data_IF_254142309591
#
_entry.id   IF_254142309591
#
_cell.length_a   1.000
_cell.length_b   1.000
_cell.length_c   1.000
_cell.angle_alpha   90.00
_cell.angle_beta   90.00
_cell.angle_gamma   90.00
#
_symmetry.space_group_name_H-M   'P 1'
#
loop_
_entity.id
_entity.type
_entity.pdbx_description
1 polymer ?
#
# COMPACT_ATOMS: atom_id res chain seq x y z
N UNK A 1 39.99 -9.46 -31.52
CA UNK A 1 40.00 -8.07 -30.18
C UNK A 1 39.13 -8.65 -29.57
N UNK A 2 38.54 -9.06 -28.44
CA UNK A 2 37.51 -10.15 -27.71
C UNK A 2 37.04 -8.47 -26.70
N UNK A 3 36.04 -8.00 -27.16
CA UNK A 3 35.49 -6.69 -25.75
C UNK A 3 35.05 -7.91 -24.97
N UNK A 4 35.71 -7.71 -23.84
CA UNK A 4 35.41 -7.98 -22.46
C UNK A 4 34.63 -6.78 -21.90
N UNK A 5 33.40 -7.23 -22.14
CA UNK A 5 32.25 -6.05 -21.02
C UNK A 5 33.07 -6.23 -19.88
N UNK A 6 33.11 -5.02 -19.32
CA UNK A 6 33.52 -4.49 -18.15
C UNK A 6 32.44 -4.88 -17.30
N UNK A 7 32.76 -5.17 -15.88
CA UNK A 7 31.79 -5.82 -14.71
C UNK A 7 30.50 -5.10 -14.95
N UNK A 8 29.55 -5.24 -15.05
CA UNK A 8 28.13 -4.40 -14.85
C UNK A 8 28.43 -3.79 -13.52
N UNK A 9 27.75 -2.37 -13.18
CA UNK A 9 28.12 -1.61 -12.58
C UNK A 9 27.38 -2.47 -11.29
N UNK A 10 27.65 -1.98 -10.09
CA UNK A 10 27.62 -2.99 -8.41
C UNK A 10 25.92 -2.26 -8.75
N UNK A 11 24.65 -3.07 -8.87
CA UNK A 11 23.63 -2.96 -8.94
C UNK A 11 23.28 -2.88 -7.53
N UNK A 12 22.80 -1.78 -7.31
CA UNK A 12 22.31 -1.76 -5.98
C UNK A 12 20.61 -1.22 -5.93
N UNK A 13 20.32 -2.34 -4.83
CA UNK A 13 18.66 -2.14 -4.66
C UNK A 13 18.26 -0.86 -4.62
N UNK A 14 17.15 -0.10 -4.52
CA UNK A 14 16.29 0.86 -4.46
C UNK A 14 16.29 0.29 -2.45
N UNK A 15 16.21 1.61 -1.56
CA UNK A 15 16.23 1.69 -0.55
C UNK A 15 15.25 0.90 -0.02
N UNK A 16 15.06 0.28 1.23
CA UNK A 16 14.41 -0.86 1.80
C UNK A 16 14.57 -1.43 3.13
N UNK A 17 13.52 -2.10 3.70
CA UNK A 17 13.60 -2.36 4.90
C UNK A 17 13.99 -1.19 5.54
N UNK A 18 15.05 -1.30 7.09
CA UNK A 18 15.29 -0.07 8.19
C UNK A 18 15.94 0.92 7.28
N UNK A 19 16.95 0.87 6.16
CA UNK A 19 16.94 1.85 5.18
C UNK A 19 15.66 3.20 4.79
N UNK A 20 15.14 2.09 4.13
CA UNK A 20 13.57 2.69 3.65
C UNK A 20 12.70 3.27 5.01
N UNK A 21 12.62 2.63 5.73
CA UNK A 21 11.79 3.39 7.00
C UNK A 21 12.34 3.82 7.86
N UNK A 22 14.12 4.54 7.98
CA UNK A 22 14.23 5.74 8.27
C UNK A 22 13.84 6.50 7.29
N UNK A 23 14.37 6.37 6.04
CA UNK A 23 13.63 7.95 5.19
C UNK A 23 12.01 7.99 5.27
N UNK A 24 11.26 7.59 5.67
CA UNK A 24 9.91 7.31 5.94
C UNK A 24 9.55 8.31 7.10
N UNK A 25 10.47 7.32 7.96
CA UNK A 25 10.53 8.70 9.71
C UNK A 25 11.02 10.05 9.19
N UNK A 26 12.17 9.79 8.66
CA UNK A 26 12.70 11.39 8.25
C UNK A 26 11.62 12.08 7.86
N UNK A 27 10.97 11.79 6.52
CA UNK A 27 10.18 12.55 5.95
C UNK A 27 8.87 12.82 6.52
N UNK A 28 8.17 12.06 7.40
CA UNK A 28 7.65 12.37 8.07
C UNK A 28 7.50 12.92 9.49
N UNK A 29 8.84 12.94 9.82
CA UNK A 29 9.22 14.34 11.37
C UNK A 29 9.38 15.89 10.40
N UNK A 30 10.09 15.70 8.79
CA UNK A 30 9.87 16.87 8.06
C UNK A 30 8.37 17.40 7.89
N UNK A 31 7.33 16.58 7.23
CA UNK A 31 6.32 17.23 7.07
C UNK A 31 5.30 17.38 8.41
N UNK A 32 5.92 16.68 9.79
CA UNK A 32 5.15 17.43 10.76
C UNK A 32 5.53 18.42 11.76
N UNK A 33 7.20 18.53 11.00
CA UNK A 33 7.39 20.60 11.42
C UNK A 33 6.91 21.47 10.34
N UNK A 34 6.68 20.68 9.37
CA UNK A 34 6.08 21.53 8.43
C UNK A 34 4.60 22.44 8.94
N UNK A 35 4.31 20.76 9.21
CA UNK A 35 2.23 21.40 9.54
C UNK A 35 2.43 22.25 11.11
N UNK A 36 3.15 21.75 12.07
CA UNK A 36 3.33 22.87 13.52
C UNK A 36 3.93 23.93 12.98
N UNK A 37 4.78 24.53 12.34
CA UNK A 37 5.00 25.72 11.70
C UNK A 37 3.93 26.30 11.03
N UNK A 38 3.36 25.62 9.98
CA UNK A 38 1.93 26.34 9.14
C UNK A 38 0.85 26.77 10.09
N UNK A 39 0.43 25.81 10.86
CA UNK A 39 -0.55 25.82 12.55
C UNK A 39 -0.30 26.76 13.51
N UNK A 40 1.06 27.01 13.91
CA UNK A 40 1.79 27.95 14.77
C UNK A 40 1.79 29.57 14.30
N UNK A 41 2.44 29.30 13.02
CA UNK A 41 1.90 30.95 12.25
C UNK A 41 0.66 31.21 12.17
N UNK A 42 -0.39 30.27 11.57
CA UNK A 42 -2.07 30.25 11.56
C UNK A 42 -2.51 31.37 12.99
N UNK A 43 -1.97 30.46 14.05
CA UNK A 43 -2.40 31.08 15.57
C UNK A 43 -1.83 32.63 15.96
N UNK A 44 -0.75 32.93 15.43
CA UNK A 44 -0.24 34.27 15.97
C UNK A 44 -0.79 34.78 15.25
N UNK A 45 -1.01 35.02 14.03
CA UNK A 45 -1.70 35.78 13.13
C UNK A 45 -3.33 35.84 13.46
N UNK A 46 -3.99 35.52 14.33
CA UNK A 46 -4.63 35.69 15.12
C UNK A 46 -5.95 35.04 13.86
N UNK A 47 -5.98 33.51 13.58
CA UNK A 47 -6.34 33.01 12.90
C UNK A 47 -7.71 32.48 12.60
N UNK A 48 -8.68 32.58 13.61
CA UNK A 48 -10.25 32.88 13.61
C UNK A 48 -10.39 33.84 13.07
N UNK A 49 -9.98 34.91 13.59
CA UNK A 49 -10.32 36.64 12.64
C UNK A 49 -9.55 37.02 11.62
N UNK A 50 -8.73 36.73 11.46
CA UNK A 50 -7.89 37.36 10.38
C UNK A 50 -7.91 36.17 9.43
N UNK A 51 -7.70 36.94 7.89
CA UNK A 51 -8.51 35.99 6.86
C UNK A 51 -6.73 35.53 6.46
N UNK A 52 -5.46 36.06 6.81
CA UNK A 52 -4.22 35.32 6.61
C UNK A 52 -4.35 34.25 7.32
N UNK A 53 -4.92 33.73 8.53
CA UNK A 53 -4.44 32.84 9.62
C UNK A 53 -5.61 31.88 9.01
N UNK A 54 -6.33 32.40 8.53
CA UNK A 54 -7.14 30.95 7.34
C UNK A 54 -6.61 30.53 6.29
N UNK A 55 -5.75 30.76 6.16
CA UNK A 55 -4.57 30.98 4.46
C UNK A 55 -3.69 29.97 4.98
N UNK A 56 -3.25 30.14 6.27
CA UNK A 56 -2.30 29.57 6.90
C UNK A 56 -2.86 27.92 7.25
N UNK A 57 -3.54 28.08 8.14
CA UNK A 57 -4.39 26.90 8.52
C UNK A 57 -4.95 25.52 7.06
N UNK A 58 -4.96 26.56 5.95
CA UNK A 58 -5.18 25.33 4.85
C UNK A 58 -4.04 25.14 4.01
N UNK A 59 -2.68 26.06 4.55
CA UNK A 59 -1.23 25.40 4.02
C UNK A 59 -1.10 24.33 4.92
N UNK A 60 -1.18 23.86 6.62
CA UNK A 60 -1.08 23.02 7.05
C UNK A 60 -2.10 21.96 6.62
N UNK A 61 -3.28 22.15 6.32
CA UNK A 61 -3.56 20.64 5.44
C UNK A 61 -3.18 19.41 5.10
N UNK A 62 -2.09 20.24 3.83
CA UNK A 62 -1.51 19.16 2.82
C UNK A 62 -0.44 18.29 3.61
N UNK A 63 0.10 19.41 4.36
CA UNK A 63 1.26 18.35 5.20
C UNK A 63 0.51 17.39 6.29
N UNK A 64 -0.38 17.53 6.95
CA UNK A 64 -0.80 16.59 7.86
C UNK A 64 -1.37 15.81 7.21
N UNK A 65 -2.29 15.76 5.74
CA UNK A 65 -2.17 14.42 4.98
C UNK A 65 -1.38 13.41 5.10
N UNK A 66 -0.03 14.09 4.24
CA UNK A 66 0.86 13.36 4.13
C UNK A 66 1.76 12.68 5.28
N UNK A 67 1.83 13.56 6.56
CA UNK A 67 2.04 12.87 7.79
C UNK A 67 1.02 11.74 7.85
N UNK A 68 -0.13 11.68 8.00
CA UNK A 68 -1.17 10.65 8.20
C UNK A 68 -0.68 9.47 7.21
N UNK A 69 -0.70 9.23 5.78
CA UNK A 69 -0.06 8.53 5.03
C UNK A 69 1.22 7.67 5.56
N UNK A 70 1.96 8.70 6.19
CA UNK A 70 3.55 8.40 6.12
C UNK A 70 3.82 7.21 7.31
N UNK A 71 2.77 8.05 8.72
CA UNK A 71 2.22 6.92 9.67
C UNK A 71 1.83 5.84 9.42
N UNK A 72 0.65 5.65 8.86
CA UNK A 72 0.25 4.17 7.66
C UNK A 72 1.36 2.94 7.35
N UNK A 73 2.40 3.79 6.73
CA UNK A 73 3.11 3.20 6.30
C UNK A 73 4.19 2.44 6.83
N UNK A 74 4.53 3.64 7.92
CA UNK A 74 5.76 3.52 8.96
C UNK A 74 5.23 2.47 9.85
N UNK A 75 3.82 2.20 10.06
CA UNK A 75 3.20 1.40 11.22
C UNK A 75 3.19 -0.46 10.83
N UNK A 76 2.72 -0.26 9.54
CA UNK A 76 2.79 -1.39 8.65
C UNK A 76 4.12 -2.07 8.22
N UNK A 77 4.99 -0.58 8.25
CA UNK A 77 6.42 -1.74 7.49
C UNK A 77 6.85 -1.71 8.82
N UNK A 78 6.95 -1.54 9.85
CA UNK A 78 7.49 -2.05 11.48
C UNK A 78 7.18 -3.40 11.53
N UNK A 79 5.93 -3.28 11.67
CA UNK A 79 5.15 -4.61 12.29
C UNK A 79 5.32 -5.82 10.81
N UNK A 80 5.76 -5.15 9.79
CA UNK A 80 6.26 -6.21 8.80
C UNK A 80 7.80 -6.89 9.09
N UNK A 81 8.84 -5.94 9.06
CA UNK A 81 9.90 -5.94 9.50
C UNK A 81 10.30 -6.62 10.63
N UNK A 82 9.51 -6.61 11.47
CA UNK A 82 9.82 -6.84 12.65
C UNK A 82 9.34 -8.78 12.33
N UNK A 83 8.02 -8.99 12.46
CA UNK A 83 7.57 -10.40 12.30
C UNK A 83 8.43 -11.41 11.22
N UNK A 84 9.22 -10.59 10.41
CA UNK A 84 9.13 -11.33 8.83
C UNK A 84 10.95 -10.95 8.90
N UNK A 85 11.87 -10.54 9.80
CA UNK A 85 13.15 -10.40 9.16
C UNK A 85 13.79 -11.75 9.32
N UNK A 86 13.28 -12.96 9.96
CA UNK A 86 14.29 -14.36 10.12
C UNK A 86 13.51 -14.43 8.62
N UNK A 87 12.90 -14.58 7.92
CA UNK A 87 12.63 -15.19 6.80
C UNK A 87 12.81 -14.58 5.62
N UNK A 88 13.65 -13.43 5.93
CA UNK A 88 14.89 -12.44 4.70
C UNK A 88 13.66 -11.56 3.64
N UNK A 89 12.86 -10.87 4.51
CA UNK A 89 11.74 -9.63 3.88
C UNK A 89 12.42 -9.13 3.25
N UNK A 90 11.88 -8.70 1.97
CA UNK A 90 12.43 -7.81 1.52
C UNK A 90 11.25 -6.33 1.32
N UNK A 91 11.38 -5.30 2.07
CA UNK A 91 9.98 -4.47 1.85
C UNK A 91 10.15 -3.16 0.89
N UNK A 92 9.45 -2.97 0.39
CA UNK A 92 10.30 -1.80 -0.78
C UNK A 92 8.77 -0.84 -1.06
N UNK A 93 9.16 0.19 0.26
CA UNK A 93 7.83 1.73 0.31
C UNK A 93 7.82 2.33 -1.05
N UNK A 94 6.62 2.84 -0.86
CA UNK A 94 6.15 4.50 -1.95
C UNK A 94 6.76 3.83 -3.09
N UNK A 95 7.01 2.82 -4.27
CA UNK A 95 7.69 2.68 -5.81
C UNK A 95 6.68 4.21 -6.52
N UNK A 96 7.24 4.44 -6.97
CA UNK A 96 6.60 5.41 -8.39
C UNK A 96 6.33 4.61 -9.27
N UNK A 97 4.91 4.89 -10.39
CA UNK A 97 4.92 4.13 -10.90
C UNK A 97 4.31 5.08 -11.93
N UNK A 98 4.95 5.42 -13.63
CA UNK A 98 4.10 6.57 -14.65
C UNK A 98 2.62 6.59 -14.46
N UNK A 99 2.17 8.00 -14.60
CA UNK A 99 0.35 7.36 -14.76
C UNK A 99 -0.44 6.94 -13.79
N UNK A 100 -0.14 6.56 -12.41
CA UNK A 100 -0.25 5.79 -11.30
C UNK A 100 0.06 6.79 -10.14
N UNK A 101 -1.05 6.18 -8.63
CA UNK A 101 -0.62 6.58 -7.64
C UNK A 101 0.70 5.49 -7.41
N UNK A 102 1.59 5.96 -6.46
CA UNK A 102 2.79 5.10 -6.31
C UNK A 102 2.21 4.17 -5.03
N UNK A 103 3.20 3.00 -5.54
CA UNK A 103 2.69 1.29 -4.79
C UNK A 103 3.28 2.02 -3.22
N UNK A 104 2.46 1.76 -2.69
CA UNK A 104 2.48 2.08 -1.20
C UNK A 104 3.40 0.47 -0.46
N UNK A 105 3.52 -0.86 -1.00
CA UNK A 105 4.35 -0.93 -0.28
C UNK A 105 4.71 -2.30 -1.43
N UNK A 106 6.23 -2.64 -2.08
CA UNK A 106 6.01 -4.51 -2.59
C UNK A 106 6.80 -4.89 -1.44
N UNK A 107 6.45 -6.31 -1.30
CA UNK A 107 7.07 -6.67 -0.35
C UNK A 107 7.37 -8.47 -1.51
N UNK A 108 9.10 -8.85 -1.08
CA UNK A 108 9.55 -9.82 -1.72
C UNK A 108 10.15 -10.37 -0.53
N UNK A 109 9.50 -11.97 -0.69
CA UNK A 109 9.97 -12.93 0.12
C UNK A 109 10.82 -13.31 -1.15
N UNK A 110 11.64 -13.81 -1.19
CA UNK A 110 13.37 -14.29 -2.70
C UNK A 110 13.16 -15.17 -2.63
N UNK A 111 12.63 -16.14 -3.63
CA UNK A 111 12.16 -17.20 -4.36
C UNK A 111 11.05 -17.99 -3.55
N UNK A 112 10.14 -17.59 -2.90
CA UNK A 112 9.01 -18.20 -1.89
C UNK A 112 7.51 -16.87 -2.26
N UNK A 113 7.34 -15.59 -2.32
CA UNK A 113 6.46 -14.94 -2.59
C UNK A 113 6.76 -13.43 -2.79
N UNK A 114 5.85 -13.33 -3.72
CA UNK A 114 5.38 -11.54 -3.68
C UNK A 114 4.25 -11.15 -3.38
N UNK A 115 4.45 -9.89 -2.79
CA UNK A 115 2.97 -8.95 -2.23
C UNK A 115 2.98 -7.98 -3.04
N UNK A 116 2.00 -7.14 -3.49
CA UNK A 116 2.17 -5.89 -3.89
C UNK A 116 0.79 -5.16 -2.61
N UNK A 117 1.12 -4.75 -1.86
CA UNK A 117 -0.05 -4.04 -1.01
C UNK A 117 -0.18 -2.61 -1.49
N UNK A 118 -1.66 -2.10 -1.04
CA UNK A 118 -2.33 -0.85 -1.31
C UNK A 118 -3.11 -0.43 -0.17
N UNK A 119 -2.66 0.45 0.18
CA UNK A 119 -3.16 1.05 1.58
C UNK A 119 -4.30 2.04 1.58
N UNK A 120 -5.34 2.18 1.56
CA UNK A 120 -6.38 3.03 1.38
C UNK A 120 -7.62 3.40 2.52
N UNK A 121 -7.61 4.97 2.90
CA UNK A 121 -8.62 5.08 3.75
C UNK A 121 -9.66 6.16 3.15
N UNK A 122 -10.93 6.19 3.33
CA UNK A 122 -11.84 6.94 2.60
C UNK A 122 -12.79 7.57 4.07
N UNK A 123 -12.25 8.11 4.87
CA UNK A 123 -12.73 7.91 6.03
C UNK A 123 -13.87 7.12 7.14
N UNK A 124 -14.95 7.77 7.70
CA UNK A 124 -15.87 6.54 7.99
C UNK A 124 -16.79 5.97 6.55
N UNK A 125 -16.69 4.95 5.89
CA UNK A 125 -17.11 4.59 5.07
C UNK A 125 -17.16 2.89 4.87
N UNK A 126 -17.64 2.43 4.11
CA UNK A 126 -18.20 1.18 4.33
C UNK A 126 -17.79 1.28 2.46
N UNK A 127 -17.64 -0.08 2.27
CA UNK A 127 -16.27 -0.04 1.26
C UNK A 127 -17.65 -1.20 0.13
N UNK A 128 -18.11 -1.28 -0.63
CA UNK A 128 -19.30 -2.01 -1.01
C UNK A 128 -18.90 -2.69 -2.44
N UNK A 129 -18.84 -3.59 -3.01
CA UNK A 129 -18.44 -4.43 -4.48
C UNK A 129 -19.78 -4.78 -4.92
N UNK A 130 -19.55 -4.34 -6.01
CA UNK A 130 -20.70 -4.27 -7.44
C UNK A 130 -20.35 -5.55 -7.92
N UNK A 131 -20.90 -6.59 -7.89
CA UNK A 131 -20.46 -8.00 -8.88
C UNK A 131 -20.74 -7.76 -10.54
N UNK A 132 -21.81 -7.03 -10.65
CA UNK A 132 -22.55 -7.02 -12.38
C UNK A 132 -21.51 -6.03 -13.38
N UNK A 133 -20.84 -5.01 -12.40
CA UNK A 133 -20.41 -4.29 -12.60
C UNK A 133 -18.75 -4.12 -12.37
N UNK A 134 -18.24 -5.13 -11.57
CA UNK A 134 -16.74 -5.42 -10.67
C UNK A 134 -16.25 -3.93 -10.17
N UNK A 135 -16.95 -3.20 -10.07
CA UNK A 135 -16.53 -1.93 -9.12
C UNK A 135 -16.80 -1.94 -7.87
N UNK A 136 -15.60 -1.31 -7.11
CA UNK A 136 -15.57 -1.02 -5.78
C UNK A 136 -16.84 0.55 -5.86
N UNK A 137 -17.61 0.39 -4.80
CA UNK A 137 -18.12 1.59 -4.18
C UNK A 137 -17.94 1.71 -2.81
N UNK A 138 -18.39 3.35 -2.56
CA UNK A 138 -17.99 3.86 -1.25
C UNK A 138 -19.53 4.08 -0.61
N UNK A 139 -19.82 3.77 0.46
CA UNK A 139 -21.27 4.28 1.40
C UNK A 139 -20.22 4.51 2.59
N UNK A 140 -20.30 6.26 2.63
CA UNK A 140 -20.43 7.33 3.44
C UNK A 140 -21.40 7.32 4.58
N UNK A 141 -20.77 7.00 5.88
CA UNK A 141 -21.53 7.27 7.20
C UNK A 141 -22.27 8.55 6.94
N UNK A 142 -23.82 8.57 7.18
CA UNK A 142 -24.66 9.87 7.38
C UNK A 142 -25.02 10.51 5.99
N UNK A 143 -24.95 9.49 5.07
CA UNK A 143 -24.69 9.85 3.61
C UNK A 143 -25.95 8.78 2.74
N UNK A 144 -26.86 9.12 1.90
CA UNK A 144 -27.44 8.48 1.14
C UNK A 144 -27.06 7.90 -0.31
N UNK A 145 -26.45 7.13 -0.26
CA UNK A 145 -26.45 6.55 -1.73
C UNK A 145 -24.86 6.06 -2.36
N UNK A 146 -24.85 5.44 -2.89
CA UNK A 146 -23.32 4.65 -3.56
C UNK A 146 -22.69 5.44 -4.13
N UNK A 147 -21.35 5.82 -3.80
CA UNK A 147 -20.32 6.84 -5.02
C UNK A 147 -19.51 5.73 -5.05
N UNK A 148 -18.98 5.65 -6.82
CA UNK A 148 -17.93 4.91 -7.17
C UNK A 148 -17.08 5.07 -6.70
N UNK A 149 -15.99 4.63 -6.43
CA UNK A 149 -14.33 4.63 -6.12
C UNK A 149 -13.50 4.94 -7.26
N UNK A 150 -13.22 5.75 -7.42
CA UNK A 150 -12.15 6.34 -8.60
C UNK A 150 -11.05 6.93 -8.08
N UNK A 151 -9.49 6.43 -8.60
CA UNK A 151 -9.72 5.55 -9.61
C UNK A 151 -9.61 4.00 -8.82
N UNK A 152 -10.25 3.26 -9.84
CA UNK A 152 -10.75 1.55 -8.99
C UNK A 152 -9.15 1.11 -8.75
N UNK A 153 -9.10 0.68 -7.40
CA UNK A 153 -7.71 0.13 -6.47
C UNK A 153 -7.57 -1.05 -7.00
N UNK A 154 -8.61 -1.92 -7.31
CA UNK A 154 -8.40 -3.02 -8.04
C UNK A 154 -7.30 -3.13 -9.29
N UNK A 155 -8.11 -2.44 -10.13
CA UNK A 155 -7.56 -2.31 -11.22
C UNK A 155 -6.08 -1.39 -11.19
N UNK A 156 -5.70 -0.39 -10.29
CA UNK A 156 -4.75 -0.24 -9.77
C UNK A 156 -3.41 -1.61 -9.60
N UNK A 157 -3.68 -2.37 -8.86
CA UNK A 157 -3.07 -2.98 -8.09
C UNK A 157 -2.71 -3.93 -9.47
N UNK A 158 -3.14 -4.39 -10.37
CA UNK A 158 -2.91 -5.41 -11.41
C UNK A 158 -2.31 -4.78 -11.95
N UNK A 159 -2.10 -2.92 -12.60
CA UNK A 159 -1.35 -2.50 -13.19
C UNK A 159 -0.17 -2.35 -12.41
N UNK A 160 0.29 -2.12 -11.58
CA UNK A 160 0.91 -2.72 -10.31
C UNK A 160 1.68 -4.04 -10.67
N UNK A 161 1.02 -4.85 -10.53
CA UNK A 161 1.75 -6.27 -10.72
C UNK A 161 2.88 -6.28 -11.83
N UNK A 162 1.63 -5.75 -13.25
CA UNK A 162 2.59 -5.70 -14.29
C UNK A 162 3.50 -4.38 -14.52
N UNK A 163 3.46 -3.41 -13.73
CA UNK A 163 4.69 -2.61 -13.95
C UNK A 163 5.87 -3.28 -12.58
N UNK A 164 5.92 -3.78 -11.99
CA UNK A 164 6.76 -4.65 -10.72
C UNK A 164 7.58 -5.65 -11.68
N UNK A 165 6.86 -6.86 -12.90
CA UNK A 165 7.13 -7.46 -13.47
C UNK A 165 7.89 -7.07 -14.83
N UNK A 166 7.60 -5.95 -15.33
CA UNK A 166 8.62 -5.42 -16.10
C UNK A 166 9.45 -4.46 -15.66
N UNK A 167 9.70 -4.22 -14.14
CA UNK A 167 10.98 -3.37 -13.77
C UNK A 167 11.50 -4.75 -12.99
N UNK A 168 11.59 -5.48 -13.28
CA UNK A 168 11.77 -6.76 -11.95
C UNK A 168 13.49 -6.45 -12.13
N UNK A 169 14.64 -5.78 -13.10
CA UNK A 169 15.44 -5.39 -13.12
C UNK A 169 15.93 -4.98 -12.04
N UNK A 170 14.71 -3.77 -11.56
CA UNK A 170 15.11 -2.91 -10.35
C UNK A 170 15.02 -3.70 -8.60
N UNK A 171 14.92 -4.85 -9.04
CA UNK A 171 14.45 -5.27 -7.52
C UNK A 171 15.25 -6.87 -7.38
N UNK A 172 16.29 -6.70 -8.70
CA UNK A 172 17.41 -7.81 -8.62
C UNK A 172 16.39 -9.24 -8.88
N UNK A 173 15.69 -9.20 -9.24
CA UNK A 173 14.68 -10.40 -9.74
C UNK A 173 14.80 -10.96 -11.06
N UNK A 174 15.42 -12.40 -11.02
CA UNK A 174 15.36 -13.17 -12.49
C UNK A 174 14.16 -13.09 -13.21
N UNK A 175 13.90 -12.98 -14.76
CA UNK A 175 12.57 -13.63 -15.58
C UNK A 175 11.92 -14.71 -14.61
N UNK A 176 12.88 -15.40 -13.88
CA UNK A 176 12.41 -17.25 -13.60
C UNK A 176 11.46 -17.00 -12.50
N UNK A 177 11.99 -15.90 -11.56
CA UNK A 177 11.46 -15.54 -10.31
C UNK A 177 10.19 -15.17 -10.52
N UNK A 178 10.26 -14.37 -11.60
CA UNK A 178 9.25 -13.05 -11.52
C UNK A 178 7.65 -14.35 -12.01
N UNK A 179 8.14 -15.20 -13.01
CA UNK A 179 7.04 -16.42 -13.75
C UNK A 179 6.99 -17.56 -12.82
N UNK A 180 7.61 -17.79 -11.93
CA UNK A 180 7.15 -19.25 -10.96
C UNK A 180 7.04 -18.67 -9.29
N UNK A 181 7.22 -17.33 -9.07
CA UNK A 181 6.88 -16.59 -7.52
C UNK A 181 5.52 -16.50 -7.61
N UNK A 182 4.56 -16.89 -6.44
CA UNK A 182 3.59 -16.48 -6.90
C UNK A 182 3.21 -15.01 -6.14
N UNK A 183 2.24 -14.31 -6.78
CA UNK A 183 2.03 -12.97 -6.35
C UNK A 183 0.58 -12.30 -5.84
N UNK A 184 0.64 -12.10 -4.43
CA UNK A 184 -0.70 -11.62 -4.12
C UNK A 184 -0.62 -9.74 -4.55
N UNK A 185 -2.03 -9.85 -4.94
CA UNK A 185 -2.77 -8.06 -4.88
C UNK A 185 -3.36 -7.59 -3.78
N UNK A 186 -3.58 -7.41 -2.78
CA UNK A 186 -3.84 -6.70 -1.72
C UNK A 186 -4.14 -5.42 -1.61
N UNK A 187 -5.54 -5.26 -1.29
CA UNK A 187 -6.22 -3.87 -1.08
C UNK A 187 -6.24 -3.79 0.55
N UNK A 188 -5.18 -2.96 1.31
CA UNK A 188 -5.65 -3.17 2.97
C UNK A 188 -6.44 -1.90 3.19
N UNK A 189 -7.83 -1.90 3.56
CA UNK A 189 -8.29 -0.74 3.87
C UNK A 189 -7.92 -0.03 5.62
N UNK A 190 -7.51 0.74 5.10
CA UNK A 190 -7.11 1.70 6.74
C UNK A 190 -8.41 2.25 7.69
N UNK A 191 -8.46 1.79 8.99
CA UNK A 191 -9.30 2.53 9.86
C UNK A 191 -9.41 3.80 9.89
N UNK A 192 -10.74 4.88 9.53
CA UNK A 192 -12.11 4.40 10.02
C UNK A 192 -13.15 3.37 8.66
N UNK A 193 -12.18 2.97 7.33
CA UNK A 193 -12.79 2.64 6.64
C UNK A 193 -12.75 0.92 6.58
N UNK A 194 -14.10 0.32 6.21
CA UNK A 194 -14.39 -0.83 6.15
C UNK A 194 -15.13 -1.53 5.13
N UNK A 195 -14.76 -2.65 5.03
CA UNK A 195 -15.44 -3.51 3.93
C UNK A 195 -16.96 -3.45 4.40
N UNK A 196 -17.46 -3.45 3.59
CA UNK A 196 -19.05 -4.08 4.10
C UNK A 196 -19.28 -5.38 4.61
N UNK A 197 -20.48 -5.40 5.55
CA UNK A 197 -20.31 -7.29 6.41
C UNK A 197 -21.66 -8.08 5.32
N UNK A 198 -22.58 -7.36 4.36
CA UNK A 198 -23.07 -8.02 3.92
C UNK A 198 -22.63 -8.68 2.06
N UNK A 199 -21.77 -8.70 1.59
CA UNK A 199 -20.33 -9.56 0.63
C UNK A 199 -21.17 -10.87 0.82
N UNK A 200 -21.77 -10.97 -0.45
CA UNK A 200 -21.87 -12.56 -0.63
C UNK A 200 -20.86 -13.19 -0.75
N UNK A 201 -21.49 -14.60 0.17
CA UNK A 201 -20.20 -15.55 0.45
C UNK A 201 -19.24 -15.83 -0.56
N UNK A 202 -19.85 -15.97 -1.42
CA UNK A 202 -19.00 -16.89 -2.69
C UNK A 202 -17.46 -15.83 -3.26
N UNK A 203 -17.90 -14.30 -2.57
CA UNK A 203 -16.82 -13.68 -2.78
C UNK A 203 -16.25 -13.57 -1.84
N UNK A 204 -15.76 -14.48 -0.90
CA UNK A 204 -14.68 -15.08 0.22
C UNK A 204 -13.56 -16.03 -0.15
N UNK A 205 -12.64 -16.05 -0.10
CA UNK A 205 -12.10 -17.27 -0.34
C UNK A 205 -11.03 -17.59 0.84
N UNK A 206 -10.89 -19.01 1.52
CA UNK A 206 -10.47 -19.50 2.56
C UNK A 206 -8.67 -19.82 1.87
N UNK A 207 -8.35 -19.18 2.84
CA UNK A 207 -6.31 -19.01 3.29
C UNK A 207 -6.00 -19.41 4.33
N UNK A 208 -5.68 -20.66 4.60
CA UNK A 208 -5.47 -21.33 6.23
C UNK A 208 -6.52 -21.32 6.58
N UNK A 209 -6.33 -20.35 8.30
CA UNK A 209 -7.58 -19.89 8.73
C UNK A 209 -8.29 -18.45 8.60
N UNK A 210 -8.17 -18.27 7.37
CA UNK A 210 -8.27 -16.49 7.45
C UNK A 210 -9.57 -16.89 6.06
N UNK A 211 -10.54 -15.95 6.55
CA UNK A 211 -11.48 -15.94 5.50
C UNK A 211 -11.60 -14.50 4.83
N UNK A 212 -10.92 -14.67 3.93
CA UNK A 212 -10.84 -13.26 3.08
C UNK A 212 -11.67 -12.90 1.77
N UNK A 213 -12.04 -11.79 1.57
CA UNK A 213 -12.68 -11.16 0.25
C UNK A 213 -11.90 -11.14 -0.91
N UNK A 214 -12.28 -11.88 -1.92
CA UNK A 214 -11.41 -12.18 -2.75
C UNK A 214 -12.01 -11.65 -4.02
N UNK A 215 -11.23 -10.10 -4.44
CA UNK A 215 -12.24 -9.18 -5.99
C UNK A 215 -12.18 -9.86 -7.45
N UNK A 216 -12.94 -9.68 -8.14
CA UNK A 216 -12.45 -9.99 -9.52
C UNK A 216 -12.72 -8.91 -10.30
N UNK A 217 -11.74 -8.84 -10.99
CA UNK A 217 -11.42 -7.21 -12.24
C UNK A 217 -10.60 -7.72 -13.25
N UNK A 218 -8.95 -7.70 -12.95
CA UNK A 218 -8.13 -7.65 -13.80
C UNK A 218 -7.35 -8.94 -13.05
N UNK A 219 -8.08 -9.41 -12.48
CA UNK A 219 -7.57 -11.18 -12.35
C UNK A 219 -7.99 -10.80 -10.54
N UNK A 220 -7.51 -11.43 -9.65
CA UNK A 220 -7.91 -11.61 -8.01
C UNK A 220 -7.19 -10.97 -7.63
N UNK A 221 -7.63 -9.85 -6.42
CA UNK A 221 -7.39 -8.95 -5.38
C UNK A 221 -7.87 -9.10 -3.95
N UNK A 222 -6.79 -9.55 -3.08
CA UNK A 222 -7.88 -9.35 -1.62
C UNK A 222 -7.52 -7.84 -1.21
N UNK A 223 -9.19 -8.49 -0.11
CA UNK A 223 -9.81 -6.82 0.08
C UNK A 223 -9.37 -7.38 2.04
N UNK A 224 -8.45 -6.80 2.32
CA UNK A 224 -8.16 -6.98 4.24
C UNK A 224 -8.15 -5.52 4.84
N UNK A 225 -8.62 -5.79 6.30
CA UNK A 225 -8.72 -4.72 7.13
C UNK A 225 -7.19 -4.30 7.79
N UNK A 226 -6.60 -3.75 8.21
CA UNK A 226 -4.94 -3.15 8.50
C UNK A 226 -4.48 -4.14 9.45
N UNK A 227 -5.65 -4.56 10.57
CA UNK A 227 -5.25 -5.99 11.20
C UNK A 227 -4.40 -7.19 10.67
N UNK A 228 -5.42 -7.63 9.66
CA UNK A 228 -5.31 -8.62 9.25
C UNK A 228 -3.92 -8.78 8.08
N UNK A 229 -3.12 -8.34 7.95
CA UNK A 229 -1.76 -8.07 6.84
C UNK A 229 -1.13 -9.14 7.44
N UNK A 230 -0.70 -9.08 8.97
CA UNK A 230 0.42 -10.58 8.84
C UNK A 230 0.02 -11.61 9.05
N UNK A 231 -1.31 -11.86 9.37
CA UNK A 231 -2.14 -13.09 9.23
C UNK A 231 -2.15 -13.36 7.81
N UNK A 232 -2.56 -12.38 6.75
CA UNK A 232 -2.54 -12.73 5.53
C UNK A 232 -1.07 -13.10 4.66
N UNK A 233 -0.22 -12.22 4.99
CA UNK A 233 1.22 -12.98 4.80
C UNK A 233 1.96 -14.13 5.17
N UNK A 234 1.42 -14.44 6.34
CA UNK A 234 1.87 -15.80 7.27
C UNK A 234 1.05 -17.11 6.57
N UNK A 235 -0.56 -16.73 5.89
CA UNK A 235 -1.52 -17.79 5.68
C UNK A 235 -0.78 -17.69 3.80
N UNK A 236 -0.03 -16.68 3.12
CA UNK A 236 0.40 -16.43 1.82
C UNK A 236 1.59 -17.88 1.63
N UNK A 237 2.58 -17.25 2.77
CA UNK A 237 3.73 -18.07 2.84
C UNK A 237 3.59 -19.35 3.18
N UNK A 238 2.56 -19.95 3.74
CA UNK A 238 2.38 -21.78 4.18
C UNK A 238 2.10 -21.84 2.91
N UNK A 239 0.93 -21.20 2.01
CA UNK A 239 0.03 -22.28 0.82
C UNK A 239 1.18 -22.35 0.25
N UNK A 240 2.35 -21.75 -0.05
CA UNK A 240 3.40 -22.10 -1.09
C UNK A 240 4.68 -22.23 -0.43
N UNK A 241 5.23 -22.74 0.84
CA UNK A 241 6.17 -23.53 1.59
C UNK A 241 5.52 -25.14 1.36
N UNK A 242 4.49 -25.32 1.41
CA UNK A 242 3.78 -26.48 1.47
C UNK A 242 3.80 -27.10 0.31
N UNK A 243 3.77 -26.77 -1.11
CA UNK A 243 3.70 -26.73 -2.54
C UNK A 243 5.07 -27.20 -3.22
N UNK A 244 6.22 -27.80 -1.94
CA UNK A 244 7.04 -27.85 -2.48
C UNK A 244 7.90 -29.62 -2.07
#
# INVERSE_FOLDING_TARGET
>A
MTIVQDPVADFQLPPHNEAALEQIREAKDYESALALAAGGAALVSGGMIHPLGWVLFAMAYKPLYRVEKLARLEKLMTVLLSEFKTQGVQVFPVLKVEDNHPIDLFIRFPKKAHLIISIRSRGESEVVYNEKREILQVKKKNKSGLTTWRPCPLVELSDYERWVTKNRALFGMTSKEVTKTPTAKVLVLWSPTKAAEDHNPHLYSEMGSMKLLALRRKGTAFVIQEEEVTELVRAWLAKYEETK
#
